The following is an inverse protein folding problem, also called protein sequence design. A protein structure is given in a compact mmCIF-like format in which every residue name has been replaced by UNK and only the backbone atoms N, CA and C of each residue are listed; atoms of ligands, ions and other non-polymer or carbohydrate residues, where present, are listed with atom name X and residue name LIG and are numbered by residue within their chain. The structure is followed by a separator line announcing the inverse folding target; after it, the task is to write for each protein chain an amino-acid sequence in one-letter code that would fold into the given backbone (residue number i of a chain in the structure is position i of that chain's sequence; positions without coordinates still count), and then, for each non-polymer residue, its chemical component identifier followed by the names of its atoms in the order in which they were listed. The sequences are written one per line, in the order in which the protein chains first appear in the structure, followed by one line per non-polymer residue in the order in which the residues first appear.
data_IF_220127546783
#
_entry.id   IF_220127546783
#
_cell.length_a   1.000
_cell.length_b   1.000
_cell.length_c   1.000
_cell.angle_alpha   90.00
_cell.angle_beta   90.00
_cell.angle_gamma   90.00
#
_symmetry.space_group_name_H-M   'P 1'
#
loop_
_entity.id
_entity.type
_entity.pdbx_description
1 polymer ?
#
# COMPACT_ATOMS: atom_id res chain seq x y z
N UNK A 1 30.93 -24.16 23.53
CA UNK A 1 30.68 -24.71 21.88
C UNK A 1 29.36 -24.57 21.96
N UNK A 2 29.02 -23.06 20.96
CA UNK A 2 27.56 -22.99 20.55
C UNK A 2 27.15 -23.70 20.04
N UNK A 3 25.83 -24.35 20.26
CA UNK A 3 25.12 -25.30 20.08
C UNK A 3 24.64 -24.71 18.34
N UNK A 4 24.54 -25.80 17.45
CA UNK A 4 23.93 -25.33 15.86
C UNK A 4 22.68 -24.67 16.35
N UNK A 5 22.08 -25.27 17.38
CA UNK A 5 20.39 -24.46 17.58
C UNK A 5 20.60 -23.29 17.84
N UNK A 6 21.77 -22.90 18.99
CA UNK A 6 21.33 -21.62 19.09
C UNK A 6 21.83 -20.33 17.96
N UNK A 7 22.78 -20.91 17.21
CA UNK A 7 22.90 -19.81 15.51
C UNK A 7 21.90 -20.11 15.24
N UNK A 8 20.79 -21.01 15.24
CA UNK A 8 19.72 -21.28 14.01
C UNK A 8 18.41 -20.13 14.40
N UNK A 9 18.68 -20.40 15.68
CA UNK A 9 17.30 -19.76 16.32
C UNK A 9 17.95 -17.66 16.68
N UNK A 10 19.00 -17.57 17.00
CA UNK A 10 19.40 -16.09 16.44
C UNK A 10 19.68 -15.89 14.79
N UNK A 11 19.23 -16.55 13.90
CA UNK A 11 19.51 -16.02 12.65
C UNK A 11 17.97 -15.92 12.54
N UNK A 12 16.96 -16.41 13.15
CA UNK A 12 15.25 -16.96 12.48
C UNK A 12 14.96 -15.10 13.39
N UNK A 13 15.57 -15.12 14.63
CA UNK A 13 15.01 -13.84 15.13
C UNK A 13 15.52 -12.82 14.86
N UNK A 14 16.95 -12.48 13.64
CA UNK A 14 17.65 -12.01 12.94
C UNK A 14 16.98 -11.35 12.04
N UNK A 15 16.34 -12.12 11.34
CA UNK A 15 15.52 -12.08 9.85
C UNK A 15 13.98 -11.50 9.88
N UNK A 16 13.76 -12.19 11.56
CA UNK A 16 12.18 -11.15 11.81
C UNK A 16 12.34 -9.62 11.89
N UNK A 17 13.06 -9.41 12.73
CA UNK A 17 14.04 -8.33 13.17
C UNK A 17 13.92 -7.28 12.11
N UNK A 18 14.70 -7.49 11.09
CA UNK A 18 14.76 -7.07 9.75
C UNK A 18 13.44 -6.92 9.28
N UNK A 19 12.46 -7.79 8.92
CA UNK A 19 11.29 -8.12 7.89
C UNK A 19 9.87 -7.01 8.42
N UNK A 20 10.41 -6.57 9.71
CA UNK A 20 9.65 -5.37 10.78
C UNK A 20 9.90 -4.22 10.49
N UNK A 21 11.44 -3.81 10.41
CA UNK A 21 11.59 -2.51 10.35
C UNK A 21 11.66 -2.26 8.60
N UNK A 22 11.76 -3.00 7.68
CA UNK A 22 10.95 -2.71 6.36
C UNK A 22 9.49 -2.57 5.95
N UNK A 23 8.92 -2.37 7.49
CA UNK A 23 7.27 -2.28 7.15
C UNK A 23 6.90 -0.76 7.72
N UNK A 24 8.19 -0.32 8.59
CA UNK A 24 8.09 1.23 9.21
C UNK A 24 8.38 2.20 7.99
N UNK A 25 7.44 3.56 8.03
CA UNK A 25 7.53 4.45 7.00
C UNK A 25 7.46 5.61 7.96
N UNK A 26 8.30 7.36 7.54
CA UNK A 26 8.25 8.68 8.06
C UNK A 26 6.97 9.07 6.67
N UNK A 27 7.60 8.72 5.34
CA UNK A 27 7.38 9.50 4.29
C UNK A 27 6.75 8.08 3.16
N UNK A 28 6.35 8.18 2.00
CA UNK A 28 5.94 7.17 0.92
C UNK A 28 7.29 6.56 -0.07
N UNK A 29 8.43 7.19 0.54
CA UNK A 29 9.73 7.41 -0.43
C UNK A 29 10.15 6.13 0.41
N UNK A 30 10.01 6.61 1.37
CA UNK A 30 10.32 5.01 2.20
C UNK A 30 10.11 3.45 2.09
N UNK A 31 8.86 3.44 1.67
CA UNK A 31 8.01 2.10 1.43
C UNK A 31 8.32 1.95 -0.27
N UNK A 32 8.23 1.04 -0.68
CA UNK A 32 8.41 0.23 -1.75
C UNK A 32 7.34 0.72 -3.07
N UNK A 33 7.75 0.91 -4.10
CA UNK A 33 7.38 1.74 -5.12
C UNK A 33 5.65 1.63 -5.37
N UNK A 34 5.10 -0.03 -5.31
CA UNK A 34 3.98 -0.57 -5.02
C UNK A 34 2.73 -0.15 -3.31
N UNK A 35 3.86 0.77 -3.08
CA UNK A 35 2.90 0.99 -1.37
C UNK A 35 3.09 2.60 -1.32
N UNK A 36 2.13 2.66 0.08
CA UNK A 36 2.41 4.04 0.42
C UNK A 36 2.05 3.86 1.70
N UNK A 37 2.99 5.22 2.21
CA UNK A 37 3.08 5.39 3.99
C UNK A 37 1.58 5.34 4.38
N UNK A 38 0.86 4.90 5.64
CA UNK A 38 0.02 4.74 6.40
C UNK A 38 0.31 5.35 7.53
N UNK A 39 0.48 6.89 8.30
CA UNK A 39 0.32 7.02 9.56
C UNK A 39 -0.89 7.15 10.35
N UNK A 40 -1.15 6.51 11.25
CA UNK A 40 -2.28 6.52 11.73
C UNK A 40 -1.96 7.76 13.23
N UNK A 41 -3.27 8.03 13.51
CA UNK A 41 -3.36 9.25 14.17
C UNK A 41 -3.10 9.38 15.32
N UNK A 42 -2.16 8.45 16.08
CA UNK A 42 -1.44 8.32 17.15
C UNK A 42 -0.46 7.32 17.29
N UNK A 43 0.03 7.44 16.15
CA UNK A 43 1.53 6.86 16.04
C UNK A 43 2.65 8.02 15.09
N UNK A 44 3.74 7.51 16.34
CA UNK A 44 4.96 8.43 15.79
C UNK A 44 5.23 7.84 14.30
N UNK A 45 5.20 6.84 13.39
CA UNK A 45 5.94 6.09 12.71
C UNK A 45 4.70 5.31 11.99
N UNK A 46 4.50 5.74 10.51
CA UNK A 46 3.64 4.86 9.53
C UNK A 46 3.52 3.50 9.34
N UNK A 47 3.20 2.93 8.45
CA UNK A 47 2.97 1.60 8.21
C UNK A 47 3.08 1.27 6.75
N UNK A 48 4.00 1.14 5.70
CA UNK A 48 3.87 0.73 4.14
C UNK A 48 2.49 -0.03 3.82
N UNK A 49 1.54 0.10 3.47
CA UNK A 49 0.71 -0.26 3.15
C UNK A 49 0.31 -0.46 1.29
N UNK A 50 -0.17 -1.46 0.64
CA UNK A 50 -0.02 -1.63 -0.67
C UNK A 50 -1.47 -0.32 -1.38
N UNK A 51 -0.95 -0.02 -2.74
CA UNK A 51 -1.45 0.78 -3.40
C UNK A 51 -3.15 0.43 -3.70
N UNK A 52 -4.26 1.14 -3.64
CA UNK A 52 -5.26 0.83 -4.17
C UNK A 52 -5.24 0.22 -5.33
N UNK A 53 -5.53 -1.15 -5.60
CA UNK A 53 -5.97 -2.21 -7.08
C UNK A 53 -7.26 -1.62 -7.96
N UNK A 54 -7.20 -1.94 -8.98
CA UNK A 54 -8.34 -1.99 -10.07
C UNK A 54 -9.46 -2.30 -9.19
N UNK A 55 -10.45 -1.33 -9.22
CA UNK A 55 -11.81 -1.81 -9.16
C UNK A 55 -12.20 -1.39 -7.47
N UNK A 56 -11.34 -1.43 -6.77
CA UNK A 56 -11.36 -0.56 -5.04
C UNK A 56 -11.95 1.00 -4.66
N UNK A 57 -12.81 0.88 -4.33
CA UNK A 57 -13.31 2.16 -3.63
C UNK A 57 -11.78 2.95 -3.27
N UNK A 58 -12.30 4.39 -3.87
CA UNK A 58 -10.72 5.26 -3.31
C UNK A 58 -11.56 6.00 -2.45
N UNK A 59 -12.34 6.23 -2.54
CA UNK A 59 -13.52 7.22 -1.60
C UNK A 59 -13.03 7.15 0.31
N UNK A 60 -12.37 7.89 0.75
CA UNK A 60 -11.67 8.20 1.90
C UNK A 60 -10.84 6.96 2.70
N UNK A 61 -9.61 6.65 1.46
CA UNK A 61 -8.77 5.65 1.88
C UNK A 61 -7.23 6.37 1.75
N UNK A 62 -6.35 6.10 2.84
CA UNK A 62 -5.15 6.77 3.30
C UNK A 62 -4.18 5.96 2.21
N UNK A 63 -4.59 5.33 1.23
CA UNK A 63 -3.79 5.28 0.09
C UNK A 63 -4.03 5.71 -1.39
N UNK A 64 -3.18 6.22 -2.34
CA UNK A 64 -3.80 6.30 -3.69
C UNK A 64 -4.03 5.12 -4.33
N UNK A 65 -4.17 5.05 -5.51
CA UNK A 65 -4.45 4.13 -6.54
C UNK A 65 -3.25 4.04 -6.87
N UNK A 66 -3.34 2.46 -7.31
CA UNK A 66 -2.10 2.03 -8.02
C UNK A 66 -1.71 2.73 -9.20
N UNK A 67 -0.31 1.97 -9.67
CA UNK A 67 0.43 2.69 -11.13
C UNK A 67 -0.75 2.85 -12.08
N UNK A 68 -0.99 3.68 -12.69
CA UNK A 68 -1.67 3.74 -13.94
C UNK A 68 -3.06 3.76 -13.75
N UNK A 69 -3.76 3.64 -12.49
CA UNK A 69 -5.09 4.34 -11.97
C UNK A 69 -5.31 5.89 -11.80
N UNK A 70 -6.48 5.90 -11.55
CA UNK A 70 -7.03 7.28 -11.37
C UNK A 70 -8.35 6.83 -10.53
N UNK A 71 -8.41 7.61 -9.50
CA UNK A 71 -9.89 7.52 -8.72
C UNK A 71 -11.06 8.43 -9.64
N UNK A 72 -11.83 7.64 -9.81
CA UNK A 72 -12.88 8.19 -10.82
C UNK A 72 -14.04 7.76 -10.40
N UNK A 73 -15.15 8.33 -11.02
CA UNK A 73 -16.57 7.76 -10.63
C UNK A 73 -16.85 6.05 -11.94
N UNK A 74 -17.02 5.32 -11.28
CA UNK A 74 -17.18 4.12 -12.20
C UNK A 74 -18.81 4.19 -12.38
N UNK A 75 -19.56 4.26 -11.28
CA UNK A 75 -21.00 4.14 -11.23
C UNK A 75 -22.23 5.50 -10.68
N UNK A 76 -23.37 5.91 -11.72
CA UNK A 76 -23.80 6.57 -11.10
C UNK A 76 -25.09 6.15 -11.37
N UNK A 77 -25.69 5.46 -9.89
CA UNK A 77 -27.09 5.16 -9.69
C UNK A 77 -28.31 6.48 -10.01
N UNK A 78 -29.45 5.82 -10.26
CA UNK A 78 -30.19 6.91 -10.47
C UNK A 78 -30.80 7.82 -9.36
N UNK A 79 -30.12 7.48 -8.43
CA UNK A 79 -30.72 8.63 -7.36
C UNK A 79 -29.29 9.73 -6.73
N UNK A 80 -28.32 9.46 -8.04
CA UNK A 80 -26.85 10.38 -7.66
C UNK A 80 -26.07 9.70 -6.84
N UNK A 81 -26.46 8.67 -6.44
CA UNK A 81 -25.69 7.97 -5.65
C UNK A 81 -24.31 7.68 -6.38
N UNK A 82 -23.25 7.96 -6.61
CA UNK A 82 -21.86 7.29 -7.08
C UNK A 82 -20.98 6.47 -6.22
N UNK A 83 -20.40 5.48 -7.36
CA UNK A 83 -19.15 4.96 -6.41
C UNK A 83 -17.84 6.00 -6.90
N UNK A 84 -16.99 5.88 -6.10
CA UNK A 84 -15.52 6.41 -7.16
C UNK A 84 -14.54 5.24 -6.72
N UNK A 85 -14.20 4.39 -7.55
CA UNK A 85 -13.34 3.60 -7.41
C UNK A 85 -12.05 3.83 -8.43
N UNK A 86 -11.02 2.90 -8.15
CA UNK A 86 -9.74 2.63 -8.72
C UNK A 86 -9.95 2.38 -10.26
N UNK A 87 -9.33 2.93 -11.61
CA UNK A 87 -9.71 2.59 -12.75
C UNK A 87 -9.31 3.21 -13.57
N UNK A 88 -8.78 2.54 -14.94
CA UNK A 88 -7.71 2.80 -16.15
C UNK A 88 -8.28 4.46 -16.55
N UNK A 89 -7.42 5.20 -16.76
CA UNK A 89 -7.71 6.01 -17.25
C UNK A 89 -8.04 6.65 -18.40
N UNK A 90 -9.13 6.70 -19.30
CA UNK A 90 -10.53 6.48 -20.32
C UNK A 90 -9.35 6.87 -21.65
N UNK A 91 -8.31 7.44 -21.35
CA UNK A 91 -7.16 8.40 -22.58
C UNK A 91 -6.13 7.52 -22.88
N UNK A 92 -5.87 6.44 -22.36
CA UNK A 92 -4.82 5.28 -21.47
C UNK A 92 -4.57 4.19 -23.31
N UNK A 93 -5.77 4.67 -24.05
CA UNK A 93 -5.23 3.98 -25.60
C UNK A 93 -4.82 4.57 -26.81
N UNK A 94 -4.32 5.66 -26.05
CA UNK A 94 -3.56 6.58 -27.54
C UNK A 94 -1.80 6.43 -27.87
N UNK A 95 -1.08 5.45 -27.15
CA UNK A 95 -0.45 5.52 -27.57
C UNK A 95 0.62 4.00 -27.46
N UNK A 96 0.22 3.46 -28.62
CA UNK A 96 1.24 2.12 -28.88
C UNK A 96 1.91 2.36 -30.56
#
# INVERSE_FOLDING_TARGET
MLSKSFLLQALVVMTLMVSIHCLLCNNDGDCPTNECCVIGLLADQGVCNDLLPKGTSCKNTHCPCGPNLVCRITDVGPHGHYSKDCAVPENSTLLH
#
